data_IF_387065245040
#
_entry.id   IF_387065245040
#
_cell.length_a   1.000
_cell.length_b   1.000
_cell.length_c   1.000
_cell.angle_alpha   90.00
_cell.angle_beta   90.00
_cell.angle_gamma   90.00
#
_symmetry.space_group_name_H-M   'P 1'
#
loop_
_entity.id
_entity.type
_entity.pdbx_description
1 polymer ?
#
# COMPACT_ATOMS: atom_id res chain seq x y z
N UNK A 1 -4.49 -0.68 -28.12
CA UNK A 1 -3.68 -2.11 -27.26
C UNK A 1 -4.21 -3.19 -27.90
N UNK A 2 -3.35 -4.28 -27.65
CA UNK A 2 -4.18 -5.43 -28.10
C UNK A 2 -4.59 -6.21 -27.45
N UNK A 3 -5.76 -7.01 -27.36
CA UNK A 3 -7.59 -7.26 -26.85
C UNK A 3 -6.33 -8.34 -25.35
N UNK A 4 -5.48 -8.80 -25.59
CA UNK A 4 -4.77 -9.29 -24.41
C UNK A 4 -4.33 -8.56 -23.41
N UNK A 5 -3.60 -7.46 -23.81
CA UNK A 5 -3.05 -6.43 -22.94
C UNK A 5 -3.96 -5.98 -22.25
N UNK A 6 -5.37 -5.22 -22.92
CA UNK A 6 -6.87 -4.92 -21.99
C UNK A 6 -7.30 -5.55 -20.97
N UNK A 7 -7.11 -7.08 -21.21
CA UNK A 7 -7.95 -8.30 -20.32
C UNK A 7 -6.69 -8.30 -18.76
N UNK A 8 -5.35 -8.20 -19.38
CA UNK A 8 -4.15 -7.91 -18.83
C UNK A 8 -4.09 -7.25 -17.43
N UNK A 9 -4.38 -5.86 -18.20
CA UNK A 9 -5.18 -4.59 -17.42
C UNK A 9 -5.90 -4.88 -16.40
N UNK A 10 -6.80 -4.72 -16.67
CA UNK A 10 -8.28 -5.43 -15.86
C UNK A 10 -8.25 -6.22 -14.61
N UNK A 11 -7.37 -6.90 -15.29
CA UNK A 11 -6.69 -8.00 -14.13
C UNK A 11 -5.82 -7.97 -12.85
N UNK A 12 -5.06 -7.26 -13.49
CA UNK A 12 -4.27 -6.48 -12.39
C UNK A 12 -4.95 -5.31 -11.57
N UNK A 13 -5.57 -4.45 -12.61
CA UNK A 13 -6.63 -3.50 -11.46
C UNK A 13 -7.66 -3.78 -10.66
N UNK A 14 -8.22 -5.50 -11.28
CA UNK A 14 -9.20 -5.96 -9.77
C UNK A 14 -8.21 -6.86 -8.91
N UNK A 15 -7.25 -6.94 -9.02
CA UNK A 15 -5.87 -8.02 -7.81
C UNK A 15 -5.84 -6.44 -6.68
N UNK A 16 -5.28 -5.87 -7.56
CA UNK A 16 -4.87 -4.50 -6.70
C UNK A 16 -5.49 -3.97 -6.14
N UNK A 17 -6.87 -3.42 -6.63
CA UNK A 17 -7.63 -2.85 -5.94
C UNK A 17 -8.41 -3.73 -5.26
N UNK A 18 -8.53 -5.20 -5.60
CA UNK A 18 -9.17 -5.92 -4.24
C UNK A 18 -8.33 -5.82 -2.75
N UNK A 19 -7.52 -6.02 -3.06
CA UNK A 19 -6.14 -6.13 -2.26
C UNK A 19 -6.10 -5.01 -1.44
N UNK A 20 -6.07 -3.44 -2.04
CA UNK A 20 -6.13 -2.26 -1.03
C UNK A 20 -7.52 -2.68 -0.40
N UNK A 21 -8.43 -2.50 -0.95
CA UNK A 21 -9.87 -2.58 0.05
C UNK A 21 -10.05 -3.27 0.92
N UNK A 22 -9.53 -4.38 1.04
CA UNK A 22 -9.59 -5.58 2.11
C UNK A 22 -8.27 -5.16 2.97
N UNK A 23 -6.86 -4.43 2.86
CA UNK A 23 -6.36 -3.95 3.43
C UNK A 23 -6.51 -2.89 3.93
N UNK A 24 -7.51 -2.18 3.38
CA UNK A 24 -7.83 -1.03 4.05
C UNK A 24 -9.23 -1.26 5.27
N UNK A 25 -10.06 -1.90 4.78
CA UNK A 25 -10.97 -2.41 5.72
C UNK A 25 -10.67 -2.90 7.15
N UNK A 26 -9.63 -3.40 7.06
CA UNK A 26 -8.89 -3.98 7.86
C UNK A 26 -8.46 -3.57 9.19
N UNK A 27 -7.93 -2.15 8.47
CA UNK A 27 -7.80 -1.25 9.45
C UNK A 27 -8.43 -1.00 10.42
N UNK A 28 -9.99 -0.65 10.03
CA UNK A 28 -11.38 -0.13 10.70
C UNK A 28 -11.63 -1.06 11.65
N UNK A 29 -11.49 -2.52 11.60
CA UNK A 29 -12.17 -4.04 11.97
C UNK A 29 -11.69 -3.79 13.97
N UNK A 30 -10.03 -3.39 14.09
CA UNK A 30 -10.02 -3.38 15.34
C UNK A 30 -9.57 -2.29 16.21
N UNK A 31 -10.50 -1.10 17.09
CA UNK A 31 -10.02 -0.30 17.77
C UNK A 31 -8.32 -0.27 17.54
N UNK A 32 -7.72 1.04 18.02
CA UNK A 32 -6.67 0.92 18.05
C UNK A 32 -6.45 1.08 19.42
N UNK A 33 -4.98 0.38 20.16
CA UNK A 33 -4.56 0.57 21.65
C UNK A 33 -4.48 1.86 21.85
N UNK A 34 -4.16 1.51 23.37
CA UNK A 34 -4.13 2.97 24.22
C UNK A 34 -2.99 3.34 24.15
N UNK A 35 -2.36 4.50 24.03
CA UNK A 35 -1.06 4.88 24.57
C UNK A 35 0.09 4.77 25.85
N UNK A 36 -1.04 4.25 26.19
CA UNK A 36 -0.30 3.67 27.36
C UNK A 36 -0.30 1.92 27.83
N UNK A 37 -0.94 1.33 26.52
CA UNK A 37 -0.65 0.21 26.87
C UNK A 37 0.17 -1.31 27.01
N UNK A 38 1.20 -0.36 25.84
CA UNK A 38 2.87 -1.18 26.20
C UNK A 38 3.45 -0.98 27.25
N UNK A 39 3.62 0.39 27.72
CA UNK A 39 4.21 0.45 28.92
C UNK A 39 3.39 -0.06 30.37
N UNK A 40 2.19 -0.30 29.80
CA UNK A 40 1.12 -0.76 31.27
C UNK A 40 1.38 -2.37 31.52
N UNK A 41 1.62 -3.12 30.24
CA UNK A 41 2.02 -3.99 29.80
C UNK A 41 3.58 -4.85 30.26
N UNK A 42 4.31 -3.92 29.96
CA UNK A 42 5.84 -3.76 30.64
C UNK A 42 5.78 -3.79 32.38
N UNK A 43 4.79 -2.42 32.91
CA UNK A 43 4.81 -2.44 33.72
C UNK A 43 4.20 -3.75 34.96
N UNK A 44 3.18 -4.54 34.22
CA UNK A 44 3.12 -5.69 34.62
C UNK A 44 3.78 -7.01 34.63
N UNK A 45 5.15 -7.05 33.79
CA UNK A 45 6.33 -7.29 33.90
C UNK A 45 5.55 -8.84 33.05
N UNK A 46 4.85 -8.47 31.81
CA UNK A 46 4.55 -9.03 30.77
C UNK A 46 5.29 -9.12 29.75
N UNK A 47 5.78 -10.21 29.12
CA UNK A 47 6.85 -10.04 27.63
C UNK A 47 5.60 -9.37 26.65
N UNK A 48 6.36 -8.45 26.09
CA UNK A 48 5.69 -7.81 24.91
C UNK A 48 5.85 -8.83 23.45
N UNK A 49 7.06 -9.37 23.32
CA UNK A 49 7.21 -10.03 22.10
C UNK A 49 8.43 -10.87 21.98
N UNK A 50 8.06 -12.14 21.80
CA UNK A 50 9.25 -12.85 22.10
C UNK A 50 10.69 -13.16 21.95
N UNK A 51 11.05 -12.24 20.80
CA UNK A 51 12.06 -11.95 20.31
C UNK A 51 12.23 -10.47 19.78
N UNK A 52 13.24 -9.82 19.04
CA UNK A 52 13.71 -8.04 19.23
C UNK A 52 13.32 -7.87 17.56
N UNK A 53 12.88 -8.81 16.54
CA UNK A 53 12.55 -9.11 15.40
C UNK A 53 10.72 -8.55 15.65
N UNK A 54 10.27 -9.57 16.29
CA UNK A 54 8.65 -9.33 16.50
C UNK A 54 8.21 -8.12 17.36
N UNK A 55 9.19 -7.49 18.03
CA UNK A 55 9.35 -6.37 19.20
C UNK A 55 9.37 -5.09 18.20
N UNK A 56 10.00 -5.23 16.87
CA UNK A 56 10.24 -4.23 15.96
C UNK A 56 9.32 -3.86 15.18
N UNK A 57 8.65 -4.96 14.60
CA UNK A 57 7.50 -5.27 13.74
C UNK A 57 5.95 -4.16 14.86
N UNK A 58 5.77 -4.57 16.22
CA UNK A 58 4.94 -4.49 17.31
C UNK A 58 5.52 -2.85 17.66
N UNK A 59 6.19 -1.86 17.47
CA UNK A 59 6.82 -1.28 17.96
C UNK A 59 6.21 -0.10 16.49
N UNK A 60 6.52 -0.33 15.40
CA UNK A 60 6.07 -0.01 14.23
C UNK A 60 4.47 0.66 14.05
N UNK A 61 3.79 -0.59 13.99
CA UNK A 61 2.34 -1.30 14.28
C UNK A 61 1.97 0.20 15.38
N UNK A 62 2.28 -0.39 16.27
CA UNK A 62 1.51 0.19 17.65
C UNK A 62 1.90 2.12 17.42
N UNK A 63 3.56 2.72 16.85
CA UNK A 63 3.42 4.02 16.78
C UNK A 63 2.50 4.51 15.87
N UNK A 64 2.33 4.00 14.42
CA UNK A 64 1.17 4.52 13.79
C UNK A 64 -0.39 4.47 13.96
N UNK A 65 -0.47 3.72 14.98
CA UNK A 65 -1.66 3.64 15.62
C UNK A 65 -2.13 4.30 16.78
N UNK A 66 -1.11 4.52 17.74
CA UNK A 66 -1.20 5.78 18.67
C UNK A 66 -1.84 6.99 18.78
N UNK A 67 -1.64 7.07 17.70
CA UNK A 67 -2.44 8.98 16.94
C UNK A 67 -3.56 8.83 16.69
N UNK A 68 -4.75 7.70 16.53
CA UNK A 68 -5.74 7.46 15.68
C UNK A 68 -5.71 8.21 14.70
N UNK A 69 -4.70 8.97 14.11
CA UNK A 69 -4.55 9.82 12.45
C UNK A 69 -3.85 8.63 11.24
N UNK A 70 -2.70 8.05 11.67
CA UNK A 70 -1.96 7.82 10.76
C UNK A 70 -2.67 6.35 9.99
N UNK A 71 -3.04 5.50 10.87
CA UNK A 71 -3.50 4.26 10.73
C UNK A 71 -4.83 4.23 9.57
N UNK A 72 -5.51 5.25 10.51
CA UNK A 72 -6.89 4.87 9.73
C UNK A 72 -6.77 6.08 8.55
N UNK A 73 -6.05 6.99 8.43
CA UNK A 73 -5.62 7.83 7.05
C UNK A 73 -5.17 6.61 6.09
N UNK A 74 -3.92 5.89 6.49
CA UNK A 74 -3.71 5.07 5.27
C UNK A 74 -4.56 4.00 5.09
N UNK A 75 -5.61 3.34 5.78
CA UNK A 75 -6.72 2.67 5.79
C UNK A 75 -7.59 3.38 4.36
N UNK A 76 -7.99 4.86 4.72
CA UNK A 76 -8.83 5.51 3.49
C UNK A 76 -8.06 5.69 2.45
N UNK A 77 -6.91 6.01 1.99
CA UNK A 77 -6.22 5.98 1.31
C UNK A 77 -6.06 4.78 0.43
N UNK A 78 -6.06 3.84 1.16
CA UNK A 78 -6.49 2.24 0.12
C UNK A 78 -7.21 2.19 0.16
N UNK A 79 -8.26 2.37 0.59
CA UNK A 79 -9.93 2.00 0.30
C UNK A 79 -10.02 3.36 -1.07
N UNK A 80 -9.84 4.15 -1.15
CA UNK A 80 -10.02 5.41 -1.85
C UNK A 80 -9.25 4.42 -3.54
N UNK A 81 -8.03 4.43 -3.08
CA UNK A 81 -7.37 3.61 -4.39
C UNK A 81 -7.76 2.80 -4.92
N UNK A 82 -8.56 1.82 -3.99
CA UNK A 82 -9.02 0.30 -4.41
C UNK A 82 -10.15 0.57 -5.34
N UNK A 83 -10.93 1.57 -4.51
CA UNK A 83 -12.60 1.92 -5.32
C UNK A 83 -11.78 2.43 -6.89
N UNK A 84 -10.95 3.38 -7.02
CA UNK A 84 -10.81 3.99 -8.11
C UNK A 84 -9.77 3.02 -8.65
N UNK A 85 -8.79 1.88 -8.32
CA UNK A 85 -8.45 0.80 -9.57
C UNK A 85 -9.49 0.34 -10.07
N UNK A 86 -10.64 -0.42 -9.05
CA UNK A 86 -11.76 -1.37 -9.53
C UNK A 86 -12.73 -0.74 -10.88
N UNK A 87 -12.49 0.83 -10.53
CA UNK A 87 -14.05 1.47 -11.66
C UNK A 87 -13.06 0.98 -12.84
N UNK A 88 -11.75 1.07 -13.45
CA UNK A 88 -11.56 0.62 -14.20
C UNK A 88 -11.30 2.24 -15.38
N UNK A 89 -11.84 2.97 -15.11
CA UNK A 89 -11.98 4.68 -15.60
C UNK A 89 -10.84 4.94 -15.38
N UNK A 90 -10.99 5.26 -13.55
CA UNK A 90 -9.79 6.04 -13.00
C UNK A 90 -8.82 5.28 -12.63
N UNK A 91 -8.29 3.71 -12.79
CA UNK A 91 -7.03 3.17 -12.73
C UNK A 91 -5.88 3.57 -12.76
N UNK A 92 -6.04 4.39 -13.27
CA UNK A 92 -4.29 5.52 -13.55
C UNK A 92 -4.26 6.16 -12.14
N UNK A 93 -5.14 6.78 -11.54
CA UNK A 93 -5.26 7.58 -10.93
C UNK A 93 -4.92 6.82 -9.18
N UNK A 94 -5.90 5.77 -9.06
CA UNK A 94 -5.75 4.60 -8.41
C UNK A 94 -4.61 3.82 -8.06
N UNK A 95 -4.25 3.93 -8.96
CA UNK A 95 -2.34 3.06 -9.23
C UNK A 95 -1.22 3.91 -8.71
N UNK A 96 -1.26 5.73 -9.10
CA UNK A 96 -0.76 6.39 -8.66
C UNK A 96 -0.74 6.60 -7.28
N UNK A 97 -1.85 6.57 -6.63
CA UNK A 97 -2.18 7.03 -5.38
C UNK A 97 -1.55 5.60 -4.34
N UNK A 98 -2.45 4.14 -4.80
CA UNK A 98 -1.60 3.27 -4.35
C UNK A 98 0.00 2.87 -4.18
N UNK A 99 0.88 3.81 -5.35
CA UNK A 99 2.47 3.75 -5.64
C UNK A 99 3.06 3.66 -3.84
N UNK A 100 3.10 4.84 -3.71
CA UNK A 100 3.98 5.23 -2.56
C UNK A 100 3.07 4.09 -1.35
N UNK A 101 1.66 3.49 -1.29
CA UNK A 101 0.92 2.60 -0.11
C UNK A 101 2.49 1.20 -0.32
N UNK A 102 1.83 0.75 -1.94
CA UNK A 102 2.79 -0.71 -1.85
C UNK A 102 3.74 -0.62 -1.89
N UNK A 103 4.77 0.33 -2.46
CA UNK A 103 6.32 0.43 -1.74
C UNK A 103 6.37 0.46 -0.35
N UNK A 104 5.86 1.10 0.72
CA UNK A 104 6.59 1.18 2.01
C UNK A 104 5.31 -0.25 2.45
N UNK A 105 4.14 -0.64 2.21
CA UNK A 105 4.04 -2.07 2.12
C UNK A 105 5.14 -3.04 1.89
N UNK A 106 5.90 -2.76 0.68
CA UNK A 106 7.08 -3.87 0.15
C UNK A 106 8.30 -3.63 1.24
N UNK A 107 8.44 -2.65 1.39
CA UNK A 107 9.94 -1.67 2.52
C UNK A 107 9.43 -2.79 3.87
N UNK A 108 8.26 -2.54 4.55
CA UNK A 108 8.21 -2.89 5.12
C UNK A 108 8.40 -4.34 5.60
N UNK A 109 7.87 -5.13 4.50
CA UNK A 109 8.28 -6.59 4.45
C UNK A 109 10.00 -6.76 4.50
N UNK A 110 10.30 -6.16 3.90
CA UNK A 110 11.71 -6.24 3.26
C UNK A 110 12.34 -6.13 4.24
N UNK A 111 12.64 -4.89 4.88
CA UNK A 111 13.53 -4.45 6.43
C UNK A 111 12.85 -5.08 7.18
N UNK A 112 11.66 -5.34 7.71
CA UNK A 112 10.91 -5.86 9.39
C UNK A 112 10.13 -6.81 9.34
N UNK A 113 10.15 -7.94 8.30
CA UNK A 113 10.10 -9.02 7.82
C UNK A 113 10.47 -10.16 6.62
N UNK A 114 11.94 -9.91 6.79
CA UNK A 114 12.43 -10.44 5.54
C UNK A 114 12.54 -11.99 5.44
N UNK A 115 12.45 -12.82 6.60
CA UNK A 115 12.69 -14.04 7.18
C UNK A 115 11.08 -14.37 6.44
N UNK A 116 10.12 -13.69 6.44
CA UNK A 116 8.68 -13.95 6.24
C UNK A 116 8.63 -14.05 4.46
N UNK A 117 9.04 -15.28 3.52
CA UNK A 117 9.39 -15.06 2.77
C UNK A 117 7.84 -15.10 1.48
N UNK A 118 7.45 -16.10 2.02
CA UNK A 118 5.72 -16.15 1.17
C UNK A 118 4.99 -14.34 1.13
N UNK A 119 5.01 -13.63 2.22
CA UNK A 119 4.26 -12.05 2.58
C UNK A 119 5.30 -11.54 1.47
N UNK A 120 6.55 -11.60 2.03
CA UNK A 120 7.81 -10.56 1.33
C UNK A 120 7.39 -10.99 -0.83
N UNK A 121 7.55 -11.98 -1.08
CA UNK A 121 7.39 -12.21 -2.48
C UNK A 121 5.81 -11.67 -3.26
N UNK A 122 5.05 -11.69 -2.20
CA UNK A 122 3.07 -11.74 -2.62
C UNK A 122 3.32 -9.79 -2.21
N UNK A 123 4.17 -9.25 -1.66
CA UNK A 123 4.03 -7.72 -1.50
C UNK A 123 4.98 -7.28 -2.69
N UNK A 124 5.92 -7.82 -3.17
CA UNK A 124 6.74 -7.91 -4.27
C UNK A 124 5.84 -7.51 -5.63
N UNK A 125 4.93 -8.65 -5.96
CA UNK A 125 4.51 -9.01 -6.94
C UNK A 125 2.80 -8.07 -7.27
N UNK A 126 2.84 -7.49 -5.83
CA UNK A 126 1.36 -6.52 -5.82
C UNK A 126 2.42 -5.17 -6.10
N UNK A 127 3.65 -4.47 -5.82
CA UNK A 127 4.64 -3.29 -6.36
C UNK A 127 4.32 -3.65 -7.82
N UNK A 128 4.81 -4.48 -8.17
CA UNK A 128 4.76 -4.90 -10.01
C UNK A 128 4.25 -4.87 -10.52
N UNK A 129 2.91 -5.40 -10.34
CA UNK A 129 1.52 -5.16 -10.69
C UNK A 129 0.83 -3.72 -10.38
N UNK A 130 1.27 -2.95 -9.41
CA UNK A 130 0.62 -1.53 -9.97
C UNK A 130 1.78 -0.93 -10.65
N UNK A 131 3.01 -1.02 -11.07
CA UNK A 131 4.23 -0.46 -11.44
C UNK A 131 3.41 -1.03 -12.98
N UNK A 132 2.88 -2.14 -13.31
CA UNK A 132 2.86 -2.26 -14.39
C UNK A 132 1.23 -1.58 -15.04
N UNK A 133 0.55 -1.31 -14.13
CA UNK A 133 -0.64 -0.62 -14.71
C UNK A 133 0.12 1.06 -15.05
N UNK A 134 0.55 1.43 -13.78
CA UNK A 134 1.60 2.42 -14.53
C UNK A 134 2.30 2.44 -15.66
N UNK A 135 2.49 1.76 -16.33
CA UNK A 135 3.40 1.00 -17.28
C UNK A 135 2.63 1.62 -18.34
N UNK A 136 1.28 0.55 -18.41
CA UNK A 136 0.27 0.36 -19.31
C UNK A 136 -0.49 1.49 -19.90
N UNK A 137 -0.34 2.63 -19.11
CA UNK A 137 -0.93 3.90 -19.00
C UNK A 137 -0.10 5.21 -19.74
N UNK A 138 1.17 4.56 -19.99
CA UNK A 138 2.68 5.36 -20.07
C UNK A 138 1.55 6.50 -21.06
N UNK A 139 1.12 6.28 -22.12
CA UNK A 139 0.99 7.08 -23.09
C UNK A 139 -0.49 8.28 -22.89
N UNK A 140 -0.77 7.99 -21.71
CA UNK A 140 -2.09 8.86 -21.03
C UNK A 140 -1.05 10.13 -20.12
N UNK A 141 -0.26 9.91 -19.60
CA UNK A 141 1.09 10.29 -18.31
C UNK A 141 2.30 10.65 -18.98
N UNK A 142 2.90 10.21 -20.20
CA UNK A 142 4.24 10.96 -20.78
C UNK A 142 3.67 12.49 -21.34
N UNK A 143 2.92 12.75 -21.33
CA UNK A 143 3.14 13.98 -21.94
C UNK A 143 3.21 15.14 -20.68
N UNK A 144 2.85 14.38 -19.53
CA UNK A 144 3.19 15.40 -17.95
C UNK A 144 5.00 15.28 -18.02
N UNK A 145 5.65 14.16 -17.92
CA UNK A 145 6.84 13.98 -18.33
C UNK A 145 8.14 14.99 -18.87
N UNK A 146 7.04 14.90 -20.51
CA UNK A 146 7.67 15.80 -21.21
C UNK A 146 7.02 16.12 -22.67
N UNK A 147 6.57 17.94 -22.06
CA UNK A 147 5.86 18.12 -23.35
C UNK A 147 6.72 19.05 -24.09
N UNK A 148 7.20 18.40 -25.49
CA UNK A 148 7.79 19.45 -26.34
C UNK A 148 7.30 20.49 -26.91
N UNK A 149 5.92 20.80 -26.33
CA UNK A 149 5.26 22.39 -26.70
C UNK A 149 5.67 22.97 -25.62
N UNK A 150 5.91 22.33 -23.95
CA UNK A 150 6.23 23.29 -23.01
C UNK A 150 7.87 23.99 -23.08
N UNK A 151 8.73 23.23 -24.39
CA UNK A 151 9.78 23.98 -24.33
C UNK A 151 9.87 25.14 -25.86
N UNK A 152 8.54 25.30 -26.14
CA UNK A 152 8.04 26.05 -27.34
C UNK A 152 7.95 27.77 -26.32
N UNK A 153 8.82 28.45 -26.32
CA UNK A 153 8.32 29.53 -25.70
C UNK A 153 8.27 30.75 -27.36
N UNK A 154 6.54 30.68 -26.96
CA UNK A 154 6.54 31.99 -28.08
C UNK A 154 7.11 33.03 -27.99
#
# INVERSE_FOLDING_TARGET
>A
MKKYLKIIRILFTLILGGMMILGGLHKFESPSPAPTEVVETIKKGKEVAPNTEVLKIKNYVFGMQQTNYFWQFLGFVELLAGVLLISQVFSLMGAIIALPVTINIFLFHFFLEPNELGELIQMTILLLINLAIIGFSFKLWKPMLYNRSALKFS
#
